data_IF_613436791960
#
_entry.id   IF_613436791960
#
_cell.length_a   1.000
_cell.length_b   1.000
_cell.length_c   1.000
_cell.angle_alpha   90.00
_cell.angle_beta   90.00
_cell.angle_gamma   90.00
#
_symmetry.space_group_name_H-M   'P 1'
#
loop_
_entity.id
_entity.type
_entity.pdbx_description
1 polymer ?
#
# COMPACT_ATOMS: atom_id res chain seq x y z
N UNK A 1 16.29 18.86 -3.84
CA UNK A 1 15.55 18.01 -5.20
C UNK A 1 14.77 17.41 -4.23
N UNK A 2 13.67 18.11 -4.33
CA UNK A 2 12.16 17.17 -3.75
C UNK A 2 11.57 16.60 -4.57
N UNK A 3 12.05 16.03 -5.96
CA UNK A 3 11.15 16.08 -7.02
C UNK A 3 10.84 14.28 -7.16
N UNK A 4 11.28 13.38 -6.06
CA UNK A 4 11.90 12.26 -6.72
C UNK A 4 10.35 10.91 -6.07
N UNK A 5 9.66 11.40 -5.17
CA UNK A 5 9.24 10.34 -4.64
C UNK A 5 8.06 10.53 -4.27
N UNK A 6 7.19 11.38 -5.64
CA UNK A 6 5.99 12.06 -5.46
C UNK A 6 5.09 10.94 -6.60
N UNK A 7 3.87 11.41 -7.58
CA UNK A 7 3.51 10.90 -7.95
C UNK A 7 3.86 9.81 -8.79
N UNK A 8 3.71 8.86 -8.85
CA UNK A 8 4.26 7.46 -9.97
C UNK A 8 4.97 6.49 -8.82
N UNK A 9 5.32 7.43 -7.72
CA UNK A 9 6.73 6.64 -7.10
C UNK A 9 5.74 5.66 -6.05
N UNK A 10 6.26 4.45 -5.10
CA UNK A 10 5.31 3.86 -4.42
C UNK A 10 6.12 4.15 -2.89
N UNK A 11 6.41 5.20 -2.79
CA UNK A 11 6.67 6.02 -1.71
C UNK A 11 5.61 6.55 -0.95
N UNK A 12 5.48 7.70 0.39
CA UNK A 12 4.59 7.83 0.94
C UNK A 12 3.95 9.00 0.48
N UNK A 13 5.06 10.12 -0.25
CA UNK A 13 4.09 11.42 -0.72
C UNK A 13 3.88 10.69 -2.30
N UNK A 14 3.62 9.61 -2.54
CA UNK A 14 3.34 8.66 -4.19
C UNK A 14 2.16 7.99 -3.50
N UNK A 15 1.78 7.40 -2.82
CA UNK A 15 0.52 6.29 -2.03
C UNK A 15 0.16 6.89 -1.38
N UNK A 16 0.59 7.37 -0.21
CA UNK A 16 -0.20 8.26 0.77
C UNK A 16 -1.20 9.27 0.69
N UNK A 17 -2.73 9.03 0.36
CA UNK A 17 -3.34 10.06 -0.66
C UNK A 17 -4.74 10.44 1.08
N UNK A 18 -5.26 11.70 1.45
CA UNK A 18 -6.08 11.99 2.30
C UNK A 18 -6.94 11.17 1.69
N UNK A 19 -8.03 10.76 2.77
CA UNK A 19 -9.28 10.16 2.62
C UNK A 19 -10.20 10.79 3.91
N UNK A 20 -11.50 11.51 3.24
CA UNK A 20 -12.57 11.86 3.96
C UNK A 20 -13.79 11.19 3.46
N UNK A 21 -14.39 11.07 4.78
CA UNK A 21 -15.90 10.64 4.68
C UNK A 21 -16.89 11.78 5.64
N UNK A 22 -17.64 12.06 4.95
CA UNK A 22 -19.07 12.46 5.43
C UNK A 22 -20.48 12.18 5.41
N UNK A 23 -20.79 11.63 6.75
CA UNK A 23 -22.45 11.28 6.09
C UNK A 23 -23.17 11.92 7.64
N UNK A 24 -24.08 12.44 7.68
CA UNK A 24 -24.75 13.23 8.40
C UNK A 24 -25.51 12.37 9.42
N UNK A 25 -25.52 12.02 10.72
CA UNK A 25 -26.26 11.25 11.41
C UNK A 25 -26.28 9.75 11.53
N UNK A 26 -24.78 9.35 10.16
CA UNK A 26 -24.46 8.23 10.07
C UNK A 26 -22.78 8.22 10.58
N UNK A 27 -21.85 8.78 10.13
CA UNK A 27 -20.30 9.27 10.64
C UNK A 27 -20.68 10.44 11.62
N UNK A 28 -19.94 10.08 12.55
CA UNK A 28 -19.40 10.73 13.66
C UNK A 28 -17.90 11.58 13.19
N UNK A 29 -17.45 13.19 13.72
CA UNK A 29 -16.94 13.43 13.52
C UNK A 29 -15.52 12.60 14.11
N UNK A 30 -14.73 13.01 13.08
CA UNK A 30 -13.62 11.58 13.98
C UNK A 30 -12.12 12.04 12.98
N UNK A 31 -10.82 12.63 12.82
CA UNK A 31 -9.65 12.26 13.08
C UNK A 31 -8.96 11.04 13.59
N UNK A 32 -8.70 10.21 12.43
CA UNK A 32 -7.47 9.01 12.47
C UNK A 32 -6.23 9.12 11.67
N UNK A 33 -5.54 8.97 12.48
CA UNK A 33 -4.40 8.76 11.91
C UNK A 33 -3.29 8.09 12.05
N UNK A 34 -3.97 6.56 12.67
CA UNK A 34 -2.93 5.84 13.49
C UNK A 34 -3.85 4.52 12.14
N UNK A 35 -4.93 4.45 11.64
CA UNK A 35 -5.61 3.20 11.23
C UNK A 35 -5.74 3.08 9.73
N UNK A 36 -5.15 2.02 9.30
CA UNK A 36 -4.48 1.81 7.80
C UNK A 36 -6.33 1.01 6.97
N UNK A 37 -6.04 2.62 6.01
CA UNK A 37 -7.15 2.28 5.37
C UNK A 37 -6.74 2.29 3.98
N UNK A 38 -7.52 1.47 2.47
CA UNK A 38 -7.15 2.11 1.56
C UNK A 38 -8.46 2.37 0.49
N UNK A 39 -7.91 2.79 -0.84
CA UNK A 39 -8.59 3.19 -2.08
C UNK A 39 -10.10 1.85 -1.97
N UNK A 40 -9.13 0.51 -1.76
CA UNK A 40 -10.43 -0.67 -2.04
C UNK A 40 -11.86 -0.84 -1.56
N UNK A 41 -11.28 -0.11 -0.07
CA UNK A 41 -12.11 -0.13 0.71
C UNK A 41 -13.65 0.27 0.74
N UNK A 42 -12.91 1.11 -0.13
CA UNK A 42 -14.64 2.39 -0.40
C UNK A 42 -15.78 1.39 -1.24
N UNK A 43 -15.35 0.17 -1.90
CA UNK A 43 -16.13 -0.65 -2.73
C UNK A 43 -16.90 -1.48 -1.99
N UNK A 44 -16.96 -2.20 -0.52
CA UNK A 44 -17.70 -3.20 0.16
C UNK A 44 -18.45 -2.03 1.05
N UNK A 45 -17.89 -0.95 1.51
CA UNK A 45 -18.61 0.69 2.19
C UNK A 45 -19.62 0.84 1.16
N UNK A 46 -19.86 1.08 0.17
CA UNK A 46 -20.64 1.49 -0.83
C UNK A 46 -22.00 0.14 -1.22
N UNK A 47 -21.66 -0.92 -1.38
CA UNK A 47 -22.26 -2.12 -1.33
C UNK A 47 -23.40 -1.68 -0.39
N UNK A 48 -23.00 -1.97 1.04
CA UNK A 48 -23.34 -2.36 2.20
C UNK A 48 -24.64 -1.16 2.57
N UNK A 49 -23.75 0.22 2.31
CA UNK A 49 -25.17 1.56 2.57
C UNK A 49 -25.91 1.14 1.16
N UNK A 50 -25.53 0.68 0.21
CA UNK A 50 -26.41 0.36 -1.15
C UNK A 50 -27.84 -0.59 -0.73
N UNK A 51 -27.27 -1.71 0.57
CA UNK A 51 -28.42 -2.58 0.72
C UNK A 51 -28.09 -4.09 -0.50
N UNK A 52 -26.61 -3.69 -1.09
CA UNK A 52 -26.41 -4.53 -2.19
C UNK A 52 -25.21 -5.57 -1.47
N UNK A 53 -25.25 -7.09 -1.70
CA UNK A 53 -24.61 -8.43 -1.36
C UNK A 53 -23.04 -7.85 -1.40
N UNK A 54 -22.46 -8.02 -0.65
CA UNK A 54 -21.01 -8.26 -0.50
C UNK A 54 -20.21 -8.96 -0.98
N UNK A 55 -19.44 -8.79 -2.00
CA UNK A 55 -18.83 -10.67 -2.52
C UNK A 55 -17.40 -10.94 -1.09
N UNK A 56 -17.66 -12.52 -0.90
CA UNK A 56 -16.72 -12.55 0.60
C UNK A 56 -15.27 -12.61 0.11
N UNK A 57 -14.87 -12.55 -1.22
CA UNK A 57 -13.78 -12.82 -1.89
C UNK A 57 -12.85 -11.07 -1.49
N UNK A 58 -13.98 -10.37 -1.37
CA UNK A 58 -13.17 -9.33 -1.73
C UNK A 58 -12.02 -8.84 -0.47
N UNK A 59 -10.59 -8.68 -0.84
CA UNK A 59 -9.55 -8.20 0.32
C UNK A 59 -9.47 -7.03 1.15
N UNK A 60 -10.65 -6.19 0.92
CA UNK A 60 -11.05 -5.18 1.46
C UNK A 60 -12.29 -4.82 2.64
N UNK A 61 -11.87 -4.05 3.73
CA UNK A 61 -12.52 -4.35 4.65
C UNK A 61 -14.13 -2.82 4.22
N UNK A 62 -15.55 -3.20 4.98
CA UNK A 62 -15.81 -1.82 4.95
C UNK A 62 -15.57 -0.90 6.26
N UNK A 63 -15.54 0.46 5.42
CA UNK A 63 -14.63 1.92 6.32
C UNK A 63 -15.62 1.87 8.07
N UNK A 64 -17.17 1.61 7.52
CA UNK A 64 -18.14 1.54 8.80
C UNK A 64 -17.83 0.85 10.22
N UNK A 65 -17.14 -0.35 9.49
CA UNK A 65 -16.90 -1.65 10.56
C UNK A 65 -15.31 -0.98 11.16
N UNK A 66 -16.17 -0.08 12.36
CA UNK A 66 -14.39 0.02 12.91
C UNK A 66 -13.75 -0.98 13.77
N UNK A 67 -14.70 -2.01 14.27
CA UNK A 67 -14.03 -3.20 14.70
C UNK A 67 -12.82 -3.76 13.85
N UNK A 68 -13.39 -4.08 12.76
CA UNK A 68 -12.71 -4.98 11.67
C UNK A 68 -11.65 -3.29 10.95
N UNK A 69 -11.40 -2.52 10.62
CA UNK A 69 -10.70 -1.82 10.46
C UNK A 69 -9.35 -1.64 11.60
N UNK A 70 -9.91 -1.30 12.68
CA UNK A 70 -8.87 -1.09 13.92
C UNK A 70 -7.95 -2.87 14.37
N UNK A 71 -8.71 -3.58 13.90
CA UNK A 71 -7.91 -5.14 13.87
C UNK A 71 -6.97 -5.21 13.09
N UNK A 72 -6.61 -4.26 11.40
CA UNK A 72 -6.13 -4.26 10.52
C UNK A 72 -4.71 -4.08 10.93
N UNK A 73 -3.71 -5.43 10.39
CA UNK A 73 -2.23 -4.77 11.12
C UNK A 73 -1.69 -4.21 9.51
N UNK A 74 -2.14 -4.98 8.42
CA UNK A 74 -1.25 -4.26 7.37
C UNK A 74 -1.83 -4.47 6.39
N UNK A 75 -1.32 -3.02 5.04
CA UNK A 75 -1.72 -3.54 3.39
C UNK A 75 -0.49 -3.82 2.87
N UNK A 76 -0.59 -4.39 1.72
CA UNK A 76 0.07 -4.67 0.69
C UNK A 76 -0.35 -4.23 -0.62
N UNK A 77 0.59 -4.08 -1.49
CA UNK A 77 0.25 -2.94 -2.90
C UNK A 77 1.42 -3.57 -3.42
N UNK A 78 0.87 -3.13 -4.69
CA UNK A 78 1.73 -3.27 -6.09
C UNK A 78 2.03 -1.78 -6.94
N UNK A 79 2.84 -1.63 -6.99
CA UNK A 79 3.29 -0.41 -8.32
C UNK A 79 4.17 -1.19 -9.05
N UNK A 80 2.87 -0.26 -10.25
CA UNK A 80 3.65 -0.62 -11.80
C UNK A 80 4.25 0.36 -12.48
N UNK A 81 4.32 0.10 -13.64
CA UNK A 81 4.67 1.13 -14.95
C UNK A 81 3.39 1.92 -15.67
N UNK A 82 2.93 2.86 -15.96
CA UNK A 82 2.40 2.87 -16.78
C UNK A 82 1.79 2.35 -17.47
N UNK A 83 2.31 2.20 -18.28
CA UNK A 83 2.10 0.99 -19.70
C UNK A 83 2.57 -0.22 -19.37
N UNK A 84 1.66 -1.23 -20.15
CA UNK A 84 1.92 -2.67 -19.48
C UNK A 84 2.64 -3.69 -20.77
N UNK A 85 3.81 -3.98 -20.19
CA UNK A 85 4.69 -4.73 -20.90
C UNK A 85 4.12 -5.39 -20.99
N UNK A 86 3.69 -6.63 -21.06
CA UNK A 86 3.07 -7.74 -21.06
C UNK A 86 1.79 -8.34 -20.70
N UNK A 87 0.80 -8.66 -21.33
CA UNK A 87 -0.29 -8.68 -20.75
C UNK A 87 -0.66 -9.87 -20.00
N UNK A 88 0.08 -11.00 -20.76
CA UNK A 88 0.46 -12.71 -20.05
C UNK A 88 1.15 -12.29 -18.51
N UNK A 89 2.36 -11.71 -18.44
CA UNK A 89 3.12 -11.39 -17.35
C UNK A 89 3.51 -9.86 -16.85
N UNK A 90 2.11 -9.53 -16.38
CA UNK A 90 2.08 -8.56 -15.45
C UNK A 90 3.20 -8.00 -14.32
N UNK A 91 4.00 -9.05 -13.67
CA UNK A 91 5.34 -8.79 -13.25
C UNK A 91 6.56 -8.23 -13.59
N UNK A 92 6.41 -8.25 -14.90
CA UNK A 92 7.16 -7.21 -15.70
C UNK A 92 6.90 -5.82 -16.06
N UNK A 93 6.06 -5.55 -15.60
CA UNK A 93 5.55 -3.91 -15.52
C UNK A 93 5.86 -3.28 -13.87
N UNK A 94 6.19 -4.60 -13.10
CA UNK A 94 6.35 -4.21 -11.52
C UNK A 94 7.70 -2.93 -11.48
N UNK A 95 7.11 -1.74 -10.58
CA UNK A 95 8.00 -1.19 -10.28
C UNK A 95 8.75 -1.31 -8.69
N UNK A 96 7.73 -1.91 -7.78
CA UNK A 96 7.55 -2.48 -6.48
C UNK A 96 6.77 -3.13 -6.21
N UNK A 97 6.67 -3.82 -5.22
CA UNK A 97 5.77 -4.44 -4.38
C UNK A 97 6.41 -4.26 -2.74
N UNK A 98 5.02 -3.26 -1.90
CA UNK A 98 5.10 -2.88 -0.74
C UNK A 98 3.84 -3.21 0.15
N UNK A 99 4.74 -3.52 1.70
CA UNK A 99 3.43 -3.75 2.73
C UNK A 99 4.08 -2.64 4.09
N UNK A 100 2.95 -2.11 4.02
CA UNK A 100 2.96 -1.42 5.61
C UNK A 100 1.86 -2.40 6.73
N UNK A 101 2.73 -2.40 7.51
CA UNK A 101 2.39 -3.41 8.93
C UNK A 101 2.83 -2.49 9.81
N UNK A 102 1.37 -2.25 10.65
CA UNK A 102 1.51 -1.21 11.20
C UNK A 102 2.39 0.46 10.72
N UNK A 103 3.16 0.88 11.58
CA UNK A 103 3.88 1.79 10.70
C UNK A 103 5.32 1.75 10.45
N UNK A 104 5.92 0.17 9.91
CA UNK A 104 7.09 -0.48 9.50
C UNK A 104 6.19 -0.55 7.82
N UNK A 105 7.43 -0.18 6.76
CA UNK A 105 7.12 -0.01 5.45
C UNK A 105 8.09 -0.87 4.67
N UNK A 106 8.11 -1.98 4.00
CA UNK A 106 9.14 -2.48 3.16
C UNK A 106 8.82 -2.25 1.96
N UNK A 107 9.73 -1.87 0.89
CA UNK A 107 9.38 -1.71 -0.62
C UNK A 107 10.89 -2.98 -1.32
N UNK A 108 10.07 -3.65 -2.22
CA UNK A 108 11.17 -4.77 -2.87
C UNK A 108 10.70 -4.37 -4.13
N UNK A 109 12.31 -4.25 -4.66
CA UNK A 109 12.49 -3.72 -6.30
C UNK A 109 11.19 -4.59 -6.95
N UNK A 110 10.53 -3.97 -8.30
CA UNK A 110 10.15 -4.78 -9.09
C UNK A 110 10.54 -4.82 -10.17
N UNK A 111 10.35 -6.23 -11.38
CA UNK A 111 11.07 -6.34 -12.45
C UNK A 111 11.28 -5.18 -13.96
N UNK A 112 10.31 -4.33 -13.80
CA UNK A 112 10.36 -3.03 -14.80
C UNK A 112 11.48 -2.87 -14.65
N UNK A 113 12.09 -2.74 -16.27
CA UNK A 113 13.66 -1.42 -16.34
C UNK A 113 13.42 -0.32 -16.00
N UNK A 114 14.57 0.02 -16.07
CA UNK A 114 14.92 1.43 -15.51
C UNK A 114 14.47 2.67 -16.57
N UNK A 115 14.30 1.93 -18.31
CA UNK A 115 13.34 3.13 -18.78
C UNK A 115 11.93 3.01 -18.75
N UNK A 116 11.05 2.13 -18.44
CA UNK A 116 9.94 1.74 -18.21
C UNK A 116 9.43 2.95 -16.30
N UNK A 117 10.55 3.08 -16.18
CA UNK A 117 10.31 4.31 -14.92
C UNK A 117 10.27 5.74 -15.03
N UNK A 118 8.93 6.06 -14.94
CA UNK A 118 8.65 7.27 -14.54
C UNK A 118 9.06 8.37 -13.53
N UNK A 119 9.28 7.05 -12.52
CA UNK A 119 9.45 7.96 -11.02
C UNK A 119 10.21 7.17 -10.25
N UNK A 120 10.56 7.67 -9.29
CA UNK A 120 11.62 6.57 -8.63
C UNK A 120 11.43 5.50 -7.81
N UNK A 121 11.93 4.53 -8.24
CA UNK A 121 11.58 3.13 -7.60
C UNK A 121 12.49 2.14 -6.74
N UNK A 122 12.56 1.38 -5.69
CA UNK A 122 13.69 1.07 -4.77
C UNK A 122 14.51 0.19 -6.09
N UNK A 123 16.03 -0.04 -5.67
CA UNK A 123 16.46 -0.63 -7.08
C UNK A 123 16.90 -1.50 -5.92
N UNK A 124 16.87 -1.68 -4.38
CA UNK A 124 17.45 -2.50 -3.45
C UNK A 124 15.97 -2.93 -2.63
N UNK A 125 16.12 -3.57 -1.44
CA UNK A 125 15.13 -3.66 -0.36
C UNK A 125 15.37 -2.56 0.49
N UNK A 126 13.99 -1.90 0.64
CA UNK A 126 13.96 -0.45 1.67
C UNK A 126 13.27 -0.70 2.53
N UNK A 127 13.32 -0.45 3.95
CA UNK A 127 12.31 -0.71 5.36
C UNK A 127 12.57 0.27 5.88
N UNK A 128 11.58 1.48 6.30
CA UNK A 128 11.46 2.45 7.00
C UNK A 128 10.20 2.31 8.59
N UNK A 129 10.45 2.84 8.91
CA UNK A 129 9.72 3.50 10.28
C UNK A 129 8.95 4.17 9.94
N UNK A 130 7.89 4.50 9.31
CA UNK A 130 6.79 5.46 9.36
C UNK A 130 6.41 6.71 10.53
N UNK A 131 6.70 5.99 11.46
CA UNK A 131 6.60 7.17 12.61
C UNK A 131 7.79 7.72 13.09
N UNK A 132 8.37 7.66 12.65
CA UNK A 132 9.74 8.23 13.35
C UNK A 132 10.60 8.91 11.28
N UNK A 133 10.05 8.45 10.80
CA UNK A 133 10.29 8.92 9.56
C UNK A 133 9.63 9.00 8.13
N UNK A 134 8.84 9.99 8.21
CA UNK A 134 7.66 9.73 7.42
C UNK A 134 7.84 10.15 5.79
N UNK A 135 9.27 10.58 5.70
CA UNK A 135 9.70 11.09 4.66
C UNK A 135 10.44 9.88 3.78
N UNK A 136 10.20 8.99 4.72
CA UNK A 136 11.49 7.15 4.36
C UNK A 136 12.73 7.81 3.97
N UNK A 137 13.61 8.60 4.69
CA UNK A 137 15.41 9.24 4.56
C UNK A 137 15.73 8.48 4.72
N UNK A 138 15.52 7.22 5.64
CA UNK A 138 16.73 6.20 6.40
C UNK A 138 16.13 5.04 5.87
N UNK A 139 17.08 4.32 5.22
CA UNK A 139 16.73 2.86 5.02
C UNK A 139 17.10 1.68 5.91
N UNK A 140 16.33 1.57 6.32
CA UNK A 140 16.72 0.62 7.93
C UNK A 140 16.61 -0.89 7.25
N UNK A 141 17.04 -1.40 6.22
CA UNK A 141 16.62 -2.49 5.52
C UNK A 141 18.02 -3.16 5.97
N UNK A 142 19.23 -2.81 6.05
CA UNK A 142 20.75 -3.16 6.26
C UNK A 142 20.83 -4.27 7.76
N UNK A 143 20.37 -3.02 8.68
CA UNK A 143 19.92 -2.85 10.26
C UNK A 143 18.80 -4.04 10.61
N UNK A 144 18.09 -4.30 10.14
CA UNK A 144 16.88 -5.59 10.55
C UNK A 144 16.69 -6.40 9.30
N UNK A 145 17.69 -7.56 8.99
CA UNK A 145 16.93 -8.19 7.73
C UNK A 145 16.73 -8.95 8.19
N UNK A 146 16.22 -9.52 9.51
CA UNK A 146 14.92 -10.40 9.92
C UNK A 146 13.51 -10.14 9.35
N UNK A 147 13.81 -8.72 9.55
CA UNK A 147 11.82 -8.15 9.36
C UNK A 147 12.04 -7.76 7.58
N UNK A 148 12.62 -7.77 7.30
CA UNK A 148 12.61 -8.05 5.66
C UNK A 148 12.69 -9.13 5.29
N UNK A 149 12.89 -10.02 5.70
CA UNK A 149 12.34 -11.56 4.93
C UNK A 149 11.12 -11.78 5.83
N UNK A 150 10.90 -11.65 6.92
CA UNK A 150 9.68 -11.56 7.73
C UNK A 150 7.93 -10.65 6.85
N UNK A 151 8.63 -9.47 6.77
CA UNK A 151 7.75 -8.73 5.64
C UNK A 151 7.68 -9.22 4.22
N UNK A 152 9.00 -9.67 3.32
CA UNK A 152 9.05 -10.14 2.15
C UNK A 152 8.42 -11.72 1.81
N UNK A 153 8.39 -12.43 3.02
CA UNK A 153 7.25 -13.69 2.89
C UNK A 153 6.06 -13.40 2.93
N UNK A 154 5.58 -11.84 3.36
CA UNK A 154 4.21 -11.38 3.66
C UNK A 154 3.69 -11.28 2.23
N UNK A 155 4.28 -10.50 1.28
CA UNK A 155 4.52 -10.16 -0.01
C UNK A 155 4.00 -11.39 -1.01
N UNK A 156 5.14 -12.11 -0.89
CA UNK A 156 5.02 -13.16 -1.50
C UNK A 156 4.15 -14.18 -1.35
N UNK A 157 3.42 -14.32 0.06
CA UNK A 157 2.22 -14.81 0.38
C UNK A 157 0.67 -13.88 -0.61
N UNK A 158 0.66 -13.26 -0.36
CA UNK A 158 -0.11 -12.17 -0.92
C UNK A 158 -0.20 -12.10 -2.49
N UNK A 159 1.13 -12.07 -3.17
CA UNK A 159 1.66 -12.21 -4.16
C UNK A 159 2.76 -12.69 -4.64
N UNK A 160 3.05 -13.59 -5.04
CA UNK A 160 4.19 -14.06 -5.27
C UNK A 160 4.21 -13.79 -7.01
N UNK A 161 5.65 -13.50 -7.61
CA UNK A 161 5.79 -12.96 -8.41
C UNK A 161 6.41 -13.95 -9.09
N UNK A 162 5.91 -14.45 -10.53
CA UNK A 162 6.23 -15.28 -11.39
C UNK A 162 7.56 -15.03 -12.38
#
# INVERSE_FOLDING_TARGET
MSGMRSKLSPYELGVRTPMFVRWPGKVPPLRDDETLASIIDFVPTILEVCGVPVPAELPSLNLLDRKAMTARQSISLAASTHDIADLDRPAMSLTARMVIDGWTKLLLPGAASAEMKRAAAPTQPELFDLKADPLETTNLAAQKPEEVARLGHSLDAWWKVE
#
